data_IF_665895050461
#
_entry.id   IF_665895050461
#
_cell.length_a   1.000
_cell.length_b   1.000
_cell.length_c   1.000
_cell.angle_alpha   90.00
_cell.angle_beta   90.00
_cell.angle_gamma   90.00
#
_symmetry.space_group_name_H-M   'P 1'
#
loop_
_entity.id
_entity.type
_entity.pdbx_description
1 polymer ?
#
# COMPACT_ATOMS: atom_id res chain seq x y z
N UNK A 1 11.07 -12.40 -7.87
CA UNK A 1 9.86 -11.88 -7.44
C UNK A 1 8.95 -13.42 -6.93
N UNK A 2 8.78 -12.86 -5.30
CA UNK A 2 7.86 -14.26 -4.87
C UNK A 2 6.44 -13.66 -4.67
N UNK A 3 5.69 -14.29 -4.93
CA UNK A 3 4.06 -14.01 -4.88
C UNK A 3 3.31 -14.84 -3.92
N UNK A 4 2.54 -14.27 -3.21
CA UNK A 4 1.42 -15.07 -2.21
C UNK A 4 0.04 -14.86 -2.95
N UNK A 5 -0.72 -15.96 -2.67
CA UNK A 5 -2.20 -16.10 -3.69
C UNK A 5 -2.88 -15.81 -1.82
N UNK A 6 -4.04 -14.24 -2.09
CA UNK A 6 -4.73 -14.34 -1.63
C UNK A 6 -6.09 -13.98 -1.85
N UNK A 7 -7.13 -14.81 -1.41
CA UNK A 7 -8.79 -14.47 -2.09
C UNK A 7 -8.83 -15.03 -3.28
N UNK A 8 -7.40 -15.98 -3.78
CA UNK A 8 -7.51 -16.71 -5.50
C UNK A 8 -6.53 -15.81 -6.73
N UNK A 9 -6.42 -14.86 -6.04
CA UNK A 9 -5.31 -13.72 -6.84
C UNK A 9 -3.85 -13.98 -5.87
N UNK A 10 -3.26 -13.67 -6.90
CA UNK A 10 -1.79 -13.46 -7.16
C UNK A 10 -1.40 -12.23 -6.61
N UNK A 11 -0.65 -11.47 -5.31
CA UNK A 11 0.03 -10.55 -5.28
C UNK A 11 1.76 -10.65 -5.16
N UNK A 12 2.24 -9.85 -6.27
CA UNK A 12 3.74 -10.15 -5.94
C UNK A 12 4.01 -9.25 -4.40
N UNK A 13 5.30 -9.59 -4.03
CA UNK A 13 5.86 -9.17 -3.44
C UNK A 13 7.29 -9.15 -3.08
N UNK A 14 8.09 -8.06 -2.47
CA UNK A 14 9.00 -8.10 -2.25
C UNK A 14 10.02 -8.04 -0.29
N UNK A 15 11.13 -8.53 -0.44
CA UNK A 15 12.01 -8.33 0.90
C UNK A 15 13.09 -7.10 0.76
N UNK A 16 12.76 -6.24 0.98
CA UNK A 16 14.21 -5.39 1.37
C UNK A 16 14.61 -5.32 2.26
N UNK A 17 15.63 -5.18 2.82
CA UNK A 17 16.36 -5.08 4.50
C UNK A 17 15.75 -5.38 5.58
N UNK A 18 15.01 -6.02 5.22
CA UNK A 18 14.34 -7.36 6.28
C UNK A 18 12.80 -6.84 6.30
N UNK A 19 12.60 -5.45 5.98
CA UNK A 19 10.87 -5.53 5.42
C UNK A 19 10.57 -6.05 4.16
N UNK A 20 8.94 -6.44 4.51
CA UNK A 20 8.15 -7.14 3.24
C UNK A 20 7.13 -6.01 2.43
N UNK A 21 7.69 -6.18 1.29
CA UNK A 21 6.96 -4.58 0.41
C UNK A 21 5.88 -5.81 -0.43
N UNK A 22 4.34 -5.27 -0.29
CA UNK A 22 3.38 -5.90 -1.14
C UNK A 22 2.96 -4.75 -1.94
N UNK A 23 2.56 -5.75 -3.21
CA UNK A 23 2.28 -4.63 -4.54
C UNK A 23 0.51 -4.51 -4.57
N UNK A 24 0.80 -3.01 -4.20
CA UNK A 24 -0.42 -2.59 -4.16
C UNK A 24 -1.38 -2.03 -5.55
N UNK A 25 -0.26 -2.29 -6.77
CA UNK A 25 -0.46 -2.64 -7.83
C UNK A 25 -1.73 -3.99 -8.64
N UNK A 26 -1.11 -5.13 -7.96
CA UNK A 26 -1.71 -6.08 -7.94
C UNK A 26 -3.36 -6.21 -7.05
N UNK A 27 -3.01 -5.51 -5.81
CA UNK A 27 -4.36 -5.19 -5.40
C UNK A 27 -5.34 -4.61 -5.76
N UNK A 28 -4.79 -3.48 -6.57
CA UNK A 28 -5.40 -2.48 -7.72
C UNK A 28 -6.21 -3.19 -8.70
N UNK A 29 -5.77 -4.56 -9.05
CA UNK A 29 -5.65 -4.90 -10.90
C UNK A 29 -7.50 -5.76 -10.17
N UNK A 30 -7.53 -6.12 -9.07
CA UNK A 30 -9.22 -7.04 -8.28
C UNK A 30 -10.22 -5.97 -8.55
N UNK A 31 -9.92 -4.26 -8.45
CA UNK A 31 -10.98 -3.42 -8.50
C UNK A 31 -11.08 -2.94 -10.04
N UNK A 32 -9.86 -2.82 -10.85
CA UNK A 32 -9.86 -2.66 -12.10
C UNK A 32 -8.56 -2.56 -12.79
N UNK A 33 -8.40 -4.12 -13.44
CA UNK A 33 -7.46 -4.39 -14.25
C UNK A 33 -7.21 -3.24 -15.55
N UNK A 34 -8.06 -2.57 -15.87
CA UNK A 34 -7.79 -2.16 -16.99
C UNK A 34 -6.83 -1.00 -16.35
N UNK A 35 -7.16 -0.22 -15.80
CA UNK A 35 -6.65 1.05 -14.90
C UNK A 35 -6.59 0.76 -13.52
N UNK A 36 -5.79 0.28 -12.98
CA UNK A 36 -5.24 0.28 -11.74
C UNK A 36 -4.61 1.74 -10.90
N UNK A 37 -3.93 2.21 -11.96
CA UNK A 37 -3.41 3.47 -11.46
C UNK A 37 -4.60 4.13 -10.74
N UNK A 38 -5.66 4.42 -11.51
CA UNK A 38 -6.91 4.97 -11.23
C UNK A 38 -7.21 5.13 -9.57
N UNK A 39 -7.12 3.60 -9.25
CA UNK A 39 -7.39 2.89 -8.20
C UNK A 39 -6.72 3.58 -7.26
N UNK A 40 -5.76 3.71 -7.11
CA UNK A 40 -4.36 3.68 -6.65
C UNK A 40 -4.55 5.19 -6.19
N UNK A 41 -5.22 6.33 -7.29
CA UNK A 41 -5.13 7.30 -7.40
C UNK A 41 -6.37 8.02 -6.52
N UNK A 42 -7.43 7.46 -6.00
CA UNK A 42 -8.40 7.94 -5.47
C UNK A 42 -8.10 7.42 -4.38
N UNK A 43 -8.09 5.97 -3.91
CA UNK A 43 -7.23 5.82 -2.64
C UNK A 43 -6.66 6.70 -2.23
N UNK A 44 -5.53 7.10 -2.53
CA UNK A 44 -4.84 8.35 -2.13
C UNK A 44 -5.37 9.68 -1.77
N UNK A 45 -6.10 10.15 -3.24
CA UNK A 45 -6.82 11.39 -2.76
C UNK A 45 -7.77 11.42 -1.43
N UNK A 46 -8.09 10.20 -1.08
CA UNK A 46 -9.02 10.35 -0.30
C UNK A 46 -8.68 10.68 1.37
N UNK A 47 -8.95 11.75 1.87
CA UNK A 47 -8.30 11.98 3.16
C UNK A 47 -8.24 10.79 4.67
N UNK A 48 -9.80 10.19 4.78
CA UNK A 48 -10.02 9.35 5.27
C UNK A 48 -8.77 8.39 5.61
N UNK A 49 -8.33 7.57 4.00
CA UNK A 49 -7.29 6.57 4.04
C UNK A 49 -6.13 7.08 4.49
N UNK A 50 -5.78 8.45 3.43
CA UNK A 50 -4.34 8.97 4.26
C UNK A 50 -4.56 9.24 5.86
N UNK A 51 -5.06 9.59 6.35
CA UNK A 51 -5.01 9.85 8.06
C UNK A 51 -4.99 8.21 8.60
N UNK A 52 -5.73 7.50 7.50
CA UNK A 52 -5.61 5.94 8.66
C UNK A 52 -3.95 5.52 8.65
N UNK A 53 -3.50 5.27 7.28
CA UNK A 53 -2.49 5.24 6.76
C UNK A 53 -1.17 6.01 7.57
N UNK A 54 -1.53 7.30 8.35
CA UNK A 54 -0.52 7.90 8.98
C UNK A 54 -0.61 7.53 10.55
N UNK A 55 -1.98 6.81 10.97
CA UNK A 55 -1.97 6.44 11.82
C UNK A 55 -1.20 5.14 12.56
N UNK A 56 -1.44 4.16 11.41
CA UNK A 56 -0.97 2.92 11.27
C UNK A 56 0.78 3.11 11.15
N UNK A 57 1.09 3.71 10.15
CA UNK A 57 2.75 4.19 10.14
C UNK A 57 3.06 4.95 11.88
N UNK A 58 2.14 5.73 12.41
CA UNK A 58 2.53 5.84 13.58
C UNK A 58 2.63 4.89 14.89
N UNK A 59 2.11 4.01 14.50
CA UNK A 59 1.60 3.11 15.65
C UNK A 59 3.13 1.55 14.93
N UNK A 60 3.39 1.69 13.87
CA UNK A 60 3.94 0.12 13.45
C UNK A 60 5.38 0.82 12.87
N UNK A 61 5.45 1.96 12.17
CA UNK A 61 7.07 2.05 11.84
C UNK A 61 7.97 3.32 13.05
N UNK A 62 8.99 2.49 13.46
CA UNK A 62 9.50 3.36 14.59
C UNK A 62 10.08 4.80 14.01
N UNK A 63 10.38 4.42 12.87
CA UNK A 63 11.29 6.07 12.13
C UNK A 63 10.69 6.37 11.37
N UNK A 64 8.88 6.53 11.90
CA UNK A 64 7.84 7.13 11.28
C UNK A 64 8.22 8.86 11.12
N UNK A 65 8.38 9.33 10.17
CA UNK A 65 9.20 10.70 9.77
C UNK A 65 7.38 11.90 9.95
N UNK A 66 6.92 12.06 11.39
CA UNK A 66 5.94 12.66 11.56
C UNK A 66 5.56 14.07 10.92
N UNK A 67 7.08 14.97 10.53
CA UNK A 67 6.70 16.24 10.17
C UNK A 67 6.85 16.61 8.92
N UNK A 68 7.35 15.04 7.94
CA UNK A 68 7.45 15.10 6.37
C UNK A 68 5.86 14.62 6.30
N UNK A 69 5.13 13.82 6.96
CA UNK A 69 4.12 13.25 6.68
C UNK A 69 2.39 14.59 7.28
N UNK A 70 2.87 15.96 8.01
CA UNK A 70 1.72 16.33 7.82
C UNK A 70 2.17 17.92 6.80
N UNK A 71 3.23 17.73 5.81
CA UNK A 71 3.38 18.78 5.65
C UNK A 71 2.55 18.89 4.34
#
# INVERSE_FOLDING_TARGET
MAKINVMNKEISFYIVDEDDYISITDIAKYKNQKSPADIIKNWLRNRMTIEFLGIWEKLNNPEFKLVEFDQ
#
